data_IF_864133370713
#
_entry.id   IF_864133370713
#
_cell.length_a   1.000
_cell.length_b   1.000
_cell.length_c   1.000
_cell.angle_alpha   90.00
_cell.angle_beta   90.00
_cell.angle_gamma   90.00
#
_symmetry.space_group_name_H-M   'P 1'
#
loop_
_entity.id
_entity.type
_entity.pdbx_description
1 polymer ?
#
# COMPACT_ATOMS: atom_id res chain seq x y z
N UNK A 1 17.91 -17.83 14.04
CA UNK A 1 16.50 -18.15 14.05
C UNK A 1 15.36 -17.47 14.22
N UNK A 2 14.94 -16.71 15.48
CA UNK A 2 14.26 -16.16 15.85
C UNK A 2 14.23 -14.60 14.70
N UNK A 3 15.35 -14.24 14.95
CA UNK A 3 15.99 -13.18 14.26
C UNK A 3 15.14 -13.16 12.39
N UNK A 4 15.73 -14.25 11.84
CA UNK A 4 15.57 -14.61 10.62
C UNK A 4 14.26 -15.08 10.24
N UNK A 5 13.20 -15.22 11.25
CA UNK A 5 11.55 -14.79 10.92
C UNK A 5 11.18 -13.92 11.22
N UNK A 6 11.76 -12.99 11.69
CA UNK A 6 11.74 -11.37 11.91
C UNK A 6 11.46 -10.69 10.47
N UNK A 7 12.79 -10.94 9.89
CA UNK A 7 13.73 -10.18 8.82
C UNK A 7 13.03 -10.55 7.68
N UNK A 8 12.60 -11.61 7.42
CA UNK A 8 11.52 -12.76 6.41
C UNK A 8 10.35 -11.90 5.96
N UNK A 9 9.10 -11.81 7.56
CA UNK A 9 8.41 -10.95 7.56
C UNK A 9 8.69 -9.82 7.24
N UNK A 10 9.19 -9.07 7.82
CA UNK A 10 9.72 -7.63 7.05
C UNK A 10 10.04 -7.40 5.94
N UNK A 11 10.89 -8.27 5.11
CA UNK A 11 11.04 -8.18 3.56
C UNK A 11 9.87 -8.23 2.91
N UNK A 12 8.92 -9.24 3.33
CA UNK A 12 8.31 -9.48 2.30
C UNK A 12 7.05 -8.39 2.56
N UNK A 13 6.76 -7.73 3.57
CA UNK A 13 6.29 -6.57 3.69
C UNK A 13 6.54 -5.61 2.91
N UNK A 14 8.30 -5.33 2.78
CA UNK A 14 8.31 -4.71 1.98
C UNK A 14 8.74 -4.61 0.66
N UNK A 15 8.62 -5.48 -0.07
CA UNK A 15 8.48 -6.26 -0.88
C UNK A 15 7.30 -5.74 -1.79
N UNK A 16 6.01 -6.05 -0.63
CA UNK A 16 4.52 -5.93 -0.96
C UNK A 16 4.33 -4.36 -1.82
N UNK A 17 4.93 -2.74 -0.09
CA UNK A 17 4.57 -2.17 -0.71
C UNK A 17 5.90 -1.36 -1.38
N UNK A 18 7.00 -2.23 -2.24
CA UNK A 18 7.61 -1.99 -3.28
C UNK A 18 6.59 -1.66 -4.68
N UNK A 19 5.98 -2.75 -4.84
CA UNK A 19 5.19 -2.77 -5.43
C UNK A 19 4.43 -1.83 -5.70
N UNK A 20 3.38 -1.65 -5.17
CA UNK A 20 2.65 -0.18 -5.01
C UNK A 20 3.01 1.03 -4.70
N UNK A 21 4.21 1.04 -4.53
CA UNK A 21 5.04 2.55 -4.34
C UNK A 21 5.50 2.88 -5.88
N UNK A 22 5.86 1.57 -6.50
CA UNK A 22 6.18 2.40 -8.07
C UNK A 22 5.28 2.66 -8.88
N UNK A 23 3.74 1.89 -8.58
CA UNK A 23 3.10 1.99 -9.13
C UNK A 23 2.53 3.77 -9.15
N UNK A 24 2.34 4.22 -8.12
CA UNK A 24 1.91 5.46 -7.26
C UNK A 24 2.57 6.47 -7.74
N UNK A 25 4.07 5.91 -7.77
CA UNK A 25 5.45 7.32 -8.19
C UNK A 25 5.00 7.29 -9.89
N UNK A 26 4.65 6.35 -10.78
CA UNK A 26 4.36 6.58 -11.38
C UNK A 26 3.25 7.24 -12.20
N UNK A 27 2.27 7.16 -11.57
CA UNK A 27 1.40 7.78 -11.56
C UNK A 27 0.81 9.03 -10.84
N UNK A 28 1.79 9.52 -10.00
CA UNK A 28 1.68 10.51 -9.58
C UNK A 28 2.54 12.21 -10.71
N UNK A 29 3.72 11.45 -11.22
CA UNK A 29 5.10 11.93 -12.15
C UNK A 29 4.20 12.42 -13.33
N UNK A 30 2.69 11.56 -13.75
CA UNK A 30 2.40 11.68 -15.09
C UNK A 30 1.06 12.95 -14.22
N UNK A 31 0.52 12.57 -12.93
CA UNK A 31 -0.82 13.57 -12.71
C UNK A 31 -0.25 14.78 -12.01
N UNK A 32 0.59 14.96 -11.74
CA UNK A 32 1.20 15.92 -10.38
C UNK A 32 0.38 17.53 -10.77
N UNK A 33 0.58 17.94 -12.15
CA UNK A 33 -0.23 19.54 -12.49
C UNK A 33 -1.59 19.46 -12.13
N UNK A 34 -2.30 17.82 -11.50
CA UNK A 34 -3.83 17.86 -11.56
C UNK A 34 -3.58 17.72 -9.81
N UNK A 35 -2.69 17.72 -9.49
CA UNK A 35 -2.82 17.95 -7.33
C UNK A 35 -2.97 19.33 -7.17
N UNK A 36 -4.35 19.72 -6.28
CA UNK A 36 -4.40 20.84 -5.88
C UNK A 36 -4.99 22.13 -6.98
N UNK A 37 -5.30 21.59 -7.87
CA UNK A 37 -5.97 21.88 -8.86
C UNK A 37 -7.64 22.42 -8.65
N UNK A 38 -8.33 23.39 -8.20
CA UNK A 38 -9.64 23.97 -7.75
C UNK A 38 -10.35 23.69 -8.96
N UNK A 39 -10.56 23.02 -9.86
CA UNK A 39 -11.50 22.64 -10.83
C UNK A 39 -12.77 21.11 -10.83
N UNK A 40 -13.76 22.25 -11.01
CA UNK A 40 -15.05 21.13 -10.60
C UNK A 40 -15.06 19.63 -11.51
N UNK A 41 -14.35 20.10 -12.77
CA UNK A 41 -14.73 18.59 -13.86
C UNK A 41 -13.39 17.53 -13.47
N UNK A 42 -12.35 17.56 -12.81
CA UNK A 42 -11.76 16.25 -12.50
C UNK A 42 -11.87 15.38 -10.98
N UNK A 43 -12.87 14.93 -10.46
CA UNK A 43 -13.13 14.38 -9.20
C UNK A 43 -12.66 13.18 -9.20
N UNK A 44 -12.52 12.25 -10.34
CA UNK A 44 -12.07 10.99 -9.90
C UNK A 44 -10.35 10.93 -10.43
N UNK A 45 -9.78 11.87 -11.42
CA UNK A 45 -8.56 11.78 -11.30
C UNK A 45 -7.87 12.75 -9.93
N UNK A 46 -8.62 13.29 -9.30
CA UNK A 46 -8.29 13.81 -7.78
C UNK A 46 -8.09 12.53 -7.40
N UNK A 47 -9.44 11.94 -6.97
CA UNK A 47 -8.90 10.61 -6.14
C UNK A 47 -8.20 9.44 -5.65
N UNK A 48 -7.50 9.24 -7.09
CA UNK A 48 -6.82 8.50 -7.18
C UNK A 48 -5.25 8.71 -7.21
N UNK A 49 -4.98 10.21 -8.04
CA UNK A 49 -3.70 11.11 -6.58
C UNK A 49 -3.26 11.24 -5.79
N UNK A 50 -4.82 11.11 -4.84
CA UNK A 50 -5.11 11.42 -3.68
C UNK A 50 -4.26 10.03 -2.86
N UNK A 51 -4.97 8.67 -3.25
CA UNK A 51 -4.96 7.47 -2.69
C UNK A 51 -3.28 7.18 -3.11
N UNK A 52 -2.09 7.81 -4.55
CA UNK A 52 -1.14 7.70 -4.75
C UNK A 52 -0.04 8.45 -3.67
N UNK A 53 -0.64 9.33 -3.25
CA UNK A 53 -0.25 10.21 -2.38
C UNK A 53 0.24 9.80 -0.57
N UNK A 54 -1.21 9.09 -0.51
CA UNK A 54 -1.32 8.52 0.97
C UNK A 54 -0.75 7.03 1.07
N UNK A 55 0.18 6.34 -0.24
CA UNK A 55 0.69 4.99 0.11
C UNK A 55 2.18 6.02 0.39
N UNK A 56 2.65 6.95 0.83
CA UNK A 56 4.12 7.33 0.78
C UNK A 56 3.61 8.03 2.30
N UNK A 57 2.30 8.36 2.83
CA UNK A 57 1.97 8.71 4.17
C UNK A 57 2.63 8.17 4.96
N UNK A 58 3.27 7.59 5.92
CA UNK A 58 3.09 7.00 7.21
C UNK A 58 2.01 7.73 8.60
N UNK A 59 0.82 7.45 8.67
CA UNK A 59 0.18 8.12 9.51
C UNK A 59 0.52 7.89 10.76
N UNK A 60 1.34 8.79 11.77
CA UNK A 60 1.53 8.75 13.39
C UNK A 60 -0.02 8.63 13.81
N UNK A 61 -0.49 8.15 14.29
CA UNK A 61 -1.86 8.07 14.54
C UNK A 61 -1.41 8.27 16.46
N UNK A 62 -1.61 9.46 16.81
CA UNK A 62 -1.54 9.19 18.23
C UNK A 62 -2.47 9.13 19.27
N UNK A 63 -3.68 8.26 18.56
CA UNK A 63 -4.85 8.32 19.04
C UNK A 63 -4.63 6.78 19.92
N UNK A 64 -4.49 6.89 21.44
CA UNK A 64 -4.70 6.06 22.40
C UNK A 64 -5.87 5.05 22.48
N UNK A 65 -6.35 4.34 21.35
CA UNK A 65 -7.37 3.40 21.72
C UNK A 65 -7.10 2.75 22.79
N UNK A 66 -8.76 2.87 23.73
CA UNK A 66 -8.82 1.62 24.90
C UNK A 66 -8.91 0.16 24.36
N UNK A 67 -7.64 -0.06 23.22
CA UNK A 67 -7.81 -1.53 22.99
C UNK A 67 -6.62 -2.29 23.39
N UNK A 68 -6.45 -3.62 23.81
CA UNK A 68 -5.22 -4.31 23.58
C UNK A 68 -5.05 -4.87 22.34
N UNK A 69 -3.96 -4.72 21.82
CA UNK A 69 -3.46 -4.84 20.36
C UNK A 69 -3.66 -6.88 20.99
N UNK A 70 -4.19 -7.07 19.29
CA UNK A 70 -4.77 -8.58 19.20
C UNK A 70 -3.72 -9.15 18.07
N UNK A 71 -3.37 -10.17 18.29
CA UNK A 71 -2.08 -10.80 17.43
C UNK A 71 -2.95 -11.42 16.03
N UNK A 72 -2.49 -10.55 15.27
CA UNK A 72 -3.33 -10.85 14.05
C UNK A 72 -2.30 -11.72 13.44
N UNK A 73 -2.42 -13.14 12.80
CA UNK A 73 -1.81 -13.64 11.90
C UNK A 73 -1.20 -13.14 10.70
N UNK A 74 0.25 -13.06 10.73
CA UNK A 74 1.00 -12.74 9.45
C UNK A 74 0.01 -12.03 8.15
N UNK A 75 -0.14 -13.39 8.06
CA UNK A 75 -1.01 -14.03 6.13
C UNK A 75 -2.01 -12.66 6.35
N UNK A 76 -2.63 -12.92 7.56
CA UNK A 76 -4.07 -12.10 7.19
C UNK A 76 -3.69 -10.48 7.37
N UNK A 77 -2.29 -9.87 7.91
CA UNK A 77 -2.06 -8.82 7.73
C UNK A 77 -1.63 -8.63 5.93
N UNK A 78 -0.80 -9.26 5.79
CA UNK A 78 -0.54 -9.37 4.19
C UNK A 78 -2.49 -9.35 3.55
N UNK A 79 -3.14 -9.94 3.54
CA UNK A 79 -4.63 -10.01 2.79
C UNK A 79 -4.93 -8.45 2.80
N UNK A 80 -4.80 -8.53 4.53
CA UNK A 80 -5.67 -7.09 4.62
C UNK A 80 -5.22 -5.73 4.04
N UNK A 81 -4.05 -5.99 3.70
CA UNK A 81 -3.00 -4.96 2.93
C UNK A 81 -2.87 -4.47 1.85
N UNK A 82 -2.79 -6.40 0.64
CA UNK A 82 -3.07 -6.61 -0.46
C UNK A 82 -4.71 -5.49 -0.78
N UNK A 83 -5.98 -6.02 0.00
CA UNK A 83 -7.15 -5.93 -0.08
C UNK A 83 -7.12 -4.61 -0.25
N UNK A 84 -6.66 -3.77 0.90
CA UNK A 84 -6.53 -1.82 1.15
C UNK A 84 -5.82 -1.22 -0.17
N UNK A 85 -5.21 -2.07 -0.89
CA UNK A 85 -4.25 -1.66 -2.24
C UNK A 85 -4.58 -2.37 -3.39
N UNK A 86 -5.74 -2.80 -3.74
CA UNK A 86 -6.18 -3.32 -4.94
C UNK A 86 -5.73 -2.54 -6.32
N UNK A 87 -5.71 -1.19 -6.02
CA UNK A 87 -6.21 0.16 -6.64
C UNK A 87 -5.06 0.08 -7.70
N UNK A 88 -4.04 -0.45 -6.96
CA UNK A 88 -2.44 -0.25 -7.80
C UNK A 88 -1.82 -1.69 -8.28
N UNK A 89 -2.90 -2.65 -8.90
CA UNK A 89 -2.49 -4.21 -9.05
C UNK A 89 -3.36 -4.15 -10.53
N UNK A 90 -2.68 -3.41 -11.94
CA UNK A 90 -3.06 -3.53 -12.45
C UNK A 90 -2.64 -5.00 -13.73
N UNK A 91 -1.28 -4.79 -13.35
CA UNK A 91 -0.61 -5.75 -14.25
C UNK A 91 -0.94 -6.88 -13.74
N UNK A 92 -0.69 -7.97 -14.61
CA UNK A 92 -0.65 -9.75 -14.46
C UNK A 92 0.35 -9.93 -13.83
N UNK A 93 1.86 -9.07 -13.77
CA UNK A 93 3.14 -9.53 -13.53
C UNK A 93 2.88 -9.15 -11.76
N UNK A 94 1.82 -8.17 -11.44
CA UNK A 94 1.79 -7.58 -9.96
C UNK A 94 0.87 -8.58 -9.54
N UNK A 95 0.04 -9.28 -9.97
CA UNK A 95 -0.62 -10.27 -9.52
C UNK A 95 0.14 -11.28 -9.14
N UNK A 96 0.93 -11.87 -9.93
CA UNK A 96 1.66 -12.77 -9.81
C UNK A 96 2.77 -12.39 -8.81
N UNK A 97 3.42 -11.66 -8.64
CA UNK A 97 4.33 -11.36 -7.47
C UNK A 97 3.51 -11.20 -6.27
N UNK A 98 2.15 -10.32 -5.64
CA UNK A 98 1.55 -10.69 -5.27
C UNK A 98 1.23 -11.65 -4.85
N UNK A 99 0.80 -12.85 -5.23
CA UNK A 99 0.40 -14.15 -4.95
C UNK A 99 1.37 -15.25 -4.71
N UNK A 100 2.60 -14.60 -5.16
CA UNK A 100 4.42 -15.55 -4.45
C UNK A 100 4.26 -15.00 -3.43
N UNK A 101 3.97 -14.04 -3.03
CA UNK A 101 4.23 -13.43 -1.53
C UNK A 101 3.12 -13.99 -0.78
N UNK A 102 1.71 -14.13 -0.88
CA UNK A 102 1.01 -14.80 -0.38
C UNK A 102 1.13 -16.23 -0.22
N UNK A 103 1.97 -16.72 -1.16
CA UNK A 103 1.51 -18.09 -1.22
C UNK A 103 2.83 -19.17 -0.21
N UNK A 104 3.62 -17.90 0.35
CA UNK A 104 4.82 -18.14 1.19
C UNK A 104 4.51 -18.82 2.35
#
# INVERSE_FOLDING_TARGET
MRAEGVQFKMLCEQMLHSVWRKRAYHSLLSGFKNIGSQGKKKVVGHKYLQNCVDIFLDRIDHIVEASVPTSIPFKEKLEKAVTQHVLFLEQQVDHENVAHILGM
#
